data_IF_352144755382
#
_entry.id   IF_352144755382
#
_cell.length_a   1.000
_cell.length_b   1.000
_cell.length_c   1.000
_cell.angle_alpha   90.00
_cell.angle_beta   90.00
_cell.angle_gamma   90.00
#
_symmetry.space_group_name_H-M   'P 1'
#
loop_
_entity.id
_entity.type
_entity.pdbx_description
1 polymer ?
#
# COMPACT_ATOMS: atom_id res chain seq x y z
N UNK A 1 26.08 -64.23 -7.29
CA UNK A 1 26.23 -64.25 -5.58
C UNK A 1 26.53 -63.57 -4.43
N UNK A 2 27.94 -63.01 -4.80
CA UNK A 2 28.48 -61.62 -4.12
C UNK A 2 28.50 -60.23 -4.45
N UNK A 3 27.98 -60.22 -5.84
CA UNK A 3 27.69 -58.96 -6.41
C UNK A 3 26.31 -58.12 -6.03
N UNK A 4 25.63 -59.10 -6.20
CA UNK A 4 23.84 -58.88 -5.82
C UNK A 4 23.33 -58.61 -4.43
N UNK A 5 24.50 -59.26 -3.52
CA UNK A 5 24.31 -58.92 -1.92
C UNK A 5 25.10 -57.33 -1.26
N UNK A 6 26.01 -56.80 -2.58
CA UNK A 6 26.11 -55.81 -2.32
C UNK A 6 25.07 -54.66 -2.30
N UNK A 7 24.43 -54.96 -3.92
CA UNK A 7 23.54 -53.65 -4.01
C UNK A 7 21.77 -53.77 -3.45
N UNK A 8 21.75 -55.16 -2.60
CA UNK A 8 20.67 -55.01 -1.93
C UNK A 8 21.17 -54.75 -0.78
N UNK A 9 22.37 -54.30 0.07
CA UNK A 9 22.59 -53.82 1.36
C UNK A 9 22.65 -52.71 0.80
N UNK A 10 22.92 -51.99 -0.51
CA UNK A 10 23.30 -50.60 -0.33
C UNK A 10 21.41 -50.02 -0.99
N UNK A 11 20.72 -50.63 -1.28
CA UNK A 11 19.12 -50.19 -1.80
C UNK A 11 18.58 -50.42 -0.65
N UNK A 12 18.86 -51.03 0.80
CA UNK A 12 18.18 -51.50 1.40
C UNK A 12 18.67 -50.23 2.64
N UNK A 13 19.78 -49.80 2.44
CA UNK A 13 20.56 -48.99 3.25
C UNK A 13 19.67 -47.52 2.65
N UNK A 14 19.68 -46.99 1.26
CA UNK A 14 19.06 -45.93 1.07
C UNK A 14 17.44 -46.00 1.28
N UNK A 15 16.78 -47.08 1.06
CA UNK A 15 15.76 -46.99 1.49
C UNK A 15 15.38 -46.84 3.44
N UNK A 16 16.15 -47.27 4.07
CA UNK A 16 16.26 -46.88 5.30
C UNK A 16 16.61 -45.63 5.93
N UNK A 17 17.52 -45.14 4.86
CA UNK A 17 17.91 -43.50 5.75
C UNK A 17 15.96 -42.33 5.17
N UNK A 18 15.72 -42.75 3.64
CA UNK A 18 14.62 -42.12 3.45
C UNK A 18 13.08 -41.96 4.25
N UNK A 19 12.97 -43.51 4.98
CA UNK A 19 11.91 -43.68 5.50
C UNK A 19 12.65 -43.05 7.29
N UNK A 20 13.96 -43.33 7.67
CA UNK A 20 14.24 -42.51 8.84
C UNK A 20 14.26 -40.53 8.90
N UNK A 21 14.89 -39.93 7.76
CA UNK A 21 14.47 -38.71 7.33
C UNK A 21 13.22 -38.23 7.55
N UNK A 22 12.48 -39.65 6.78
CA UNK A 22 10.67 -38.64 6.76
C UNK A 22 9.91 -39.28 8.36
N UNK A 23 10.16 -39.98 8.98
CA UNK A 23 9.94 -40.26 10.34
C UNK A 23 10.50 -39.14 11.10
N UNK A 24 11.96 -38.44 10.91
CA UNK A 24 12.29 -37.43 11.58
C UNK A 24 11.72 -36.13 11.74
N UNK A 25 11.32 -35.65 10.38
CA UNK A 25 11.09 -34.96 9.24
C UNK A 25 9.48 -34.66 10.09
N UNK A 26 8.95 -35.79 9.98
CA UNK A 26 6.82 -35.78 10.62
C UNK A 26 7.46 -35.83 12.26
N UNK A 27 8.60 -36.02 13.07
CA UNK A 27 8.69 -36.05 14.39
C UNK A 27 9.19 -33.99 14.88
N UNK A 28 9.87 -33.74 13.50
CA UNK A 28 9.91 -32.47 14.20
C UNK A 28 8.95 -31.19 13.82
N UNK A 29 8.01 -31.75 12.89
CA UNK A 29 6.35 -31.19 12.41
C UNK A 29 5.81 -31.51 13.74
N UNK A 30 5.55 -32.53 14.60
CA UNK A 30 4.65 -32.88 15.74
C UNK A 30 5.51 -32.50 16.92
N UNK A 31 6.81 -32.33 17.35
CA UNK A 31 7.18 -31.86 18.29
C UNK A 31 6.59 -30.90 19.10
N UNK A 32 5.73 -30.54 19.86
CA UNK A 32 5.25 -29.38 20.76
C UNK A 32 6.52 -29.25 21.43
N UNK A 33 6.98 -27.71 20.78
CA UNK A 33 8.02 -27.07 21.27
C UNK A 33 7.66 -26.45 22.39
N UNK A 34 8.06 -27.62 23.71
CA UNK A 34 7.84 -26.31 25.48
C UNK A 34 9.02 -25.22 25.49
N UNK A 35 9.03 -24.92 24.28
CA UNK A 35 9.44 -22.90 24.20
C UNK A 35 8.29 -22.65 25.23
N UNK A 36 8.75 -21.94 26.75
CA UNK A 36 7.77 -20.98 27.02
C UNK A 36 7.05 -19.97 26.28
N UNK A 37 6.18 -20.14 25.11
CA UNK A 37 5.57 -19.35 24.33
C UNK A 37 5.34 -17.84 26.09
N UNK A 38 6.45 -16.78 25.83
CA UNK A 38 5.69 -15.88 26.44
C UNK A 38 4.03 -15.56 25.47
N UNK A 39 2.68 -15.73 26.24
CA UNK A 39 1.69 -15.75 25.29
C UNK A 39 1.68 -13.80 25.57
N UNK A 40 2.42 -13.40 24.72
CA UNK A 40 1.89 -12.27 24.18
C UNK A 40 0.62 -12.25 23.92
N UNK A 41 -0.62 -12.18 24.83
CA UNK A 41 -1.75 -11.99 23.98
C UNK A 41 -1.96 -10.91 23.45
N UNK A 42 -2.70 -11.44 22.15
CA UNK A 42 -2.37 -10.56 21.15
C UNK A 42 -3.98 -9.40 21.90
N UNK A 43 -3.93 -8.72 22.24
CA UNK A 43 -4.11 -8.13 22.73
C UNK A 43 -5.44 -7.45 21.69
N UNK A 44 -7.08 -7.46 22.20
CA UNK A 44 -7.88 -7.88 20.97
C UNK A 44 -7.58 -5.75 20.30
N UNK A 45 -6.70 -6.31 19.09
CA UNK A 45 -7.15 -4.92 18.13
C UNK A 45 -8.54 -4.06 18.66
N UNK A 46 -8.61 -2.87 19.02
CA UNK A 46 -10.03 -2.18 18.82
C UNK A 46 -10.55 -2.15 17.80
N UNK A 47 -11.85 -2.59 17.59
CA UNK A 47 -12.43 -2.65 16.89
C UNK A 47 -12.76 -1.01 16.06
N UNK A 48 -12.42 -0.90 15.08
CA UNK A 48 -12.43 0.49 14.86
C UNK A 48 -13.66 1.25 14.71
N UNK A 49 -14.34 2.45 15.68
CA UNK A 49 -15.36 3.31 15.68
C UNK A 49 -15.88 3.40 14.67
N UNK A 50 -15.61 3.76 13.35
CA UNK A 50 -16.03 4.20 12.45
C UNK A 50 -14.66 3.32 11.24
N UNK A 51 -15.19 3.58 9.87
CA UNK A 51 -13.98 3.67 8.38
C UNK A 51 -14.34 4.66 7.81
N UNK A 52 -13.11 4.28 7.18
CA UNK A 52 -13.17 5.28 5.55
C UNK A 52 -13.33 4.44 4.45
N UNK A 53 -13.82 4.79 3.60
CA UNK A 53 -14.45 4.40 2.15
C UNK A 53 -13.80 4.89 1.15
N UNK A 54 -13.23 4.61 0.34
CA UNK A 54 -12.67 5.71 -0.97
C UNK A 54 -13.51 5.40 -1.89
N UNK A 55 -14.19 6.50 -2.94
CA UNK A 55 -14.56 6.48 -4.28
C UNK A 55 -13.61 6.93 -5.14
N UNK A 56 -11.94 7.46 -5.08
CA UNK A 56 -11.78 7.54 -5.62
C UNK A 56 -10.03 7.69 -4.76
N UNK A 57 -8.97 7.38 -5.40
CA UNK A 57 -8.86 6.65 -6.37
C UNK A 57 -8.89 5.41 -5.42
N UNK A 58 -8.45 3.96 -6.68
CA UNK A 58 -8.58 2.87 -6.00
C UNK A 58 -7.27 2.10 -5.90
N UNK A 59 -7.16 1.30 -4.62
CA UNK A 59 -5.78 0.45 -4.80
C UNK A 59 -5.22 0.13 -6.09
N UNK A 60 -4.58 0.06 -6.66
CA UNK A 60 -3.14 -0.62 -7.45
C UNK A 60 -4.20 0.16 -9.36
N UNK A 61 -4.77 1.25 -8.82
CA UNK A 61 -5.25 2.33 -9.97
C UNK A 61 -3.60 2.56 -10.23
N UNK A 62 -3.64 2.47 -12.02
CA UNK A 62 -2.39 3.40 -12.42
C UNK A 62 -3.24 4.73 -13.10
N UNK A 63 -1.90 5.70 -12.45
CA UNK A 63 -2.76 6.94 -13.32
C UNK A 63 -1.47 7.64 -14.27
N UNK A 64 -1.78 8.56 -15.04
CA UNK A 64 -0.76 9.36 -15.89
C UNK A 64 -0.40 10.54 -15.60
N UNK A 65 -1.22 11.09 -14.52
CA UNK A 65 -0.66 12.48 -14.21
C UNK A 65 -0.20 12.17 -12.74
N UNK A 66 0.74 13.62 -12.52
CA UNK A 66 1.64 13.28 -11.41
C UNK A 66 1.03 13.34 -10.10
N UNK A 67 -0.32 13.71 -9.90
CA UNK A 67 -1.00 14.04 -8.98
C UNK A 67 -2.36 13.75 -9.07
N UNK A 68 -2.94 13.43 -7.68
CA UNK A 68 -4.30 12.66 -7.53
C UNK A 68 -5.55 13.72 -6.62
N UNK A 69 -6.35 13.23 -6.95
CA UNK A 69 -7.53 13.37 -5.81
C UNK A 69 -7.67 12.33 -5.42
N UNK A 70 -7.62 12.20 -4.37
CA UNK A 70 -8.96 11.29 -3.49
C UNK A 70 -9.83 11.80 -2.73
N UNK A 71 -10.86 11.07 -3.12
CA UNK A 71 -12.36 10.87 -2.30
C UNK A 71 -12.95 10.18 -1.78
N UNK A 72 -13.52 10.21 -0.71
CA UNK A 72 -14.04 8.94 0.23
C UNK A 72 -15.23 9.61 1.17
N UNK A 73 -15.40 8.76 1.69
CA UNK A 73 -16.70 8.87 3.04
C UNK A 73 -15.99 8.24 3.90
N UNK A 74 -15.99 9.11 4.94
CA UNK A 74 -15.83 8.61 6.67
C UNK A 74 -17.01 9.58 7.90
N UNK A 75 -16.51 9.12 8.71
CA UNK A 75 -17.74 9.81 9.74
C UNK A 75 -17.08 11.47 9.64
N UNK A 76 -18.32 11.98 9.61
CA UNK A 76 -18.67 13.62 9.60
C UNK A 76 -17.62 14.20 10.73
N UNK A 77 -17.08 15.59 9.86
CA UNK A 77 -16.05 16.78 11.02
C UNK A 77 -14.97 15.45 11.44
N UNK A 78 -14.86 14.39 10.91
CA UNK A 78 -12.93 14.16 10.94
C UNK A 78 -12.14 14.28 10.59
N UNK A 79 -11.08 14.62 11.08
CA UNK A 79 -9.33 15.10 10.37
C UNK A 79 -9.25 13.73 9.38
N UNK A 80 -8.51 13.33 8.27
CA UNK A 80 -8.60 12.90 7.76
C UNK A 80 -6.83 13.63 6.96
N UNK A 81 -6.23 12.67 7.40
CA UNK A 81 -4.41 12.60 7.06
C UNK A 81 -4.24 11.82 5.99
N UNK A 82 -3.94 12.88 5.02
CA UNK A 82 -3.18 11.74 3.84
C UNK A 82 -1.49 11.69 3.78
N UNK A 83 -1.13 10.49 3.83
CA UNK A 83 0.53 10.74 4.12
C UNK A 83 0.87 9.49 2.76
N UNK A 84 1.79 10.89 1.56
CA UNK A 84 1.97 10.26 0.66
C UNK A 84 3.75 9.82 1.01
N UNK A 85 4.26 9.81 -0.37
CA UNK A 85 5.84 10.03 -0.41
C UNK A 85 6.61 10.52 -0.04
N UNK A 86 6.41 12.03 -0.70
CA UNK A 86 7.12 13.22 -0.10
C UNK A 86 6.32 14.13 0.30
N UNK A 87 5.27 14.06 0.66
CA UNK A 87 4.12 15.14 1.33
C UNK A 87 3.69 14.61 1.90
N UNK A 88 2.78 15.67 3.09
CA UNK A 88 1.45 15.25 3.90
C UNK A 88 0.48 16.05 3.37
N UNK A 89 -0.71 15.92 3.47
CA UNK A 89 -2.09 16.69 3.66
C UNK A 89 -2.60 16.08 4.69
N UNK A 90 -3.70 17.64 4.99
CA UNK A 90 -4.46 16.68 5.78
C UNK A 90 -6.11 17.55 5.42
N UNK A 91 -7.35 17.05 5.43
CA UNK A 91 -8.47 17.71 4.97
C UNK A 91 -9.61 17.51 6.23
N UNK A 92 -10.70 18.50 6.29
CA UNK A 92 -11.65 17.93 7.35
C UNK A 92 -12.82 17.03 6.44
N UNK A 93 -13.71 16.43 6.98
CA UNK A 93 -15.06 15.75 6.12
C UNK A 93 -15.66 16.54 6.42
N UNK A 94 -16.69 16.58 5.88
CA UNK A 94 -18.07 17.51 5.41
C UNK A 94 -18.91 16.96 6.99
N UNK A 95 -19.70 17.93 6.91
CA UNK A 95 -21.26 17.36 7.65
C UNK A 95 -21.55 15.66 7.22
N UNK A 96 -21.40 15.42 6.09
CA UNK A 96 -22.16 14.26 5.57
C UNK A 96 -20.91 13.18 5.69
N UNK A 97 -19.71 13.30 5.89
CA UNK A 97 -18.17 12.49 6.36
C UNK A 97 -17.72 12.68 4.93
N UNK A 98 -17.97 13.29 4.03
CA UNK A 98 -17.19 13.05 2.62
C UNK A 98 -15.96 14.02 2.82
N UNK A 99 -15.11 13.44 1.99
CA UNK A 99 -13.51 14.45 1.78
C UNK A 99 -13.35 14.51 0.86
N UNK A 100 -12.28 15.52 0.18
CA UNK A 100 -11.42 15.16 -1.37
C UNK A 100 -10.16 15.73 -0.79
N UNK A 101 -8.86 15.06 -1.28
CA UNK A 101 -7.92 15.47 -0.78
C UNK A 101 -6.73 15.75 -2.07
N UNK A 102 -5.62 16.36 -2.29
CA UNK A 102 -5.04 15.96 -3.44
C UNK A 102 -3.71 15.80 -3.02
N UNK A 103 -3.01 14.53 -3.81
CA UNK A 103 -1.55 14.85 -3.30
C UNK A 103 -0.92 14.35 -5.00
N UNK A 104 0.47 14.95 -5.15
CA UNK A 104 1.28 14.45 -5.79
C UNK A 104 1.92 13.03 -5.71
N UNK A 105 2.42 12.60 -6.66
CA UNK A 105 2.93 11.10 -6.62
C UNK A 105 3.91 11.16 -7.43
N UNK A 106 5.02 10.34 -6.85
CA UNK A 106 6.60 10.11 -7.47
C UNK A 106 6.56 9.06 -8.93
N UNK A 107 7.11 9.16 -9.54
CA UNK A 107 7.08 8.29 -10.87
C UNK A 107 7.39 6.79 -9.94
N UNK A 108 6.57 6.02 -10.46
CA UNK A 108 6.09 4.56 -9.93
C UNK A 108 5.66 4.22 -9.08
N UNK A 109 6.12 3.76 -7.84
CA UNK A 109 4.83 3.24 -7.32
C UNK A 109 4.74 4.07 -5.63
N UNK A 110 3.53 4.24 -5.35
CA UNK A 110 3.29 5.02 -4.19
C UNK A 110 2.32 4.19 -3.12
N UNK A 111 2.75 4.54 -2.02
CA UNK A 111 1.92 3.83 -0.74
C UNK A 111 1.90 5.03 -0.11
N UNK A 112 0.30 5.03 0.11
CA UNK A 112 -0.27 6.32 0.64
C UNK A 112 -1.04 5.66 2.13
N UNK A 113 -1.02 6.23 2.87
CA UNK A 113 -1.56 6.29 3.97
C UNK A 113 -2.49 7.24 4.14
N UNK A 114 -3.92 6.74 4.61
CA UNK A 114 -5.09 7.79 5.06
C UNK A 114 -5.40 7.28 6.31
N UNK A 115 -5.32 8.31 7.50
CA UNK A 115 -5.76 8.35 9.07
C UNK A 115 -6.83 9.44 9.46
N UNK A 116 -7.77 8.77 9.76
CA UNK A 116 -8.97 10.09 10.16
C UNK A 116 -8.80 9.20 11.42
N UNK A 117 -9.30 11.20 12.38
CA UNK A 117 -9.38 11.00 13.50
C UNK A 117 -10.45 11.91 13.53
N UNK A 118 -11.58 11.24 14.83
CA UNK A 118 -12.93 12.43 15.05
C UNK A 118 -11.96 12.82 16.47
N UNK A 119 -12.79 13.61 16.87
CA UNK A 119 -13.23 15.09 17.61
C UNK A 119 -12.62 14.60 19.14
N UNK A 120 -12.57 12.54 19.65
CA UNK A 120 -11.97 12.28 21.04
C UNK A 120 -10.90 11.72 20.50
N UNK A 121 -10.32 11.53 19.45
CA UNK A 121 -9.33 10.89 18.67
C UNK A 121 -9.11 9.84 18.58
N UNK A 122 -10.39 9.12 18.79
CA UNK A 122 -10.94 7.79 17.53
C UNK A 122 -10.16 7.77 16.31
N UNK A 123 -9.25 6.75 16.05
CA UNK A 123 -8.78 6.82 15.04
C UNK A 123 -9.23 5.18 14.09
N UNK A 124 -8.75 5.53 12.93
CA UNK A 124 -8.97 4.38 11.45
C UNK A 124 -7.77 4.72 10.41
N UNK A 125 -7.33 3.75 10.16
CA UNK A 125 -6.38 3.64 8.98
C UNK A 125 -6.80 3.08 8.04
N UNK A 126 -5.84 3.53 6.55
CA UNK A 126 -6.11 2.58 5.58
C UNK A 126 -4.76 2.96 4.71
N UNK A 127 -4.35 1.58 3.83
CA UNK A 127 -3.24 1.91 3.03
C UNK A 127 -3.86 1.51 1.55
N UNK A 128 -3.31 2.61 0.28
CA UNK A 128 -3.72 2.96 -0.69
C UNK A 128 -2.58 2.10 -1.84
N UNK A 129 -2.40 1.80 -2.59
CA UNK A 129 -0.80 1.77 -3.68
C UNK A 129 -1.47 2.40 -5.02
N UNK A 130 -0.79 3.17 -5.45
CA UNK A 130 -1.45 3.83 -6.60
C UNK A 130 0.20 3.60 -7.60
N UNK A 131 0.31 3.47 -9.17
CA UNK A 131 1.29 3.46 -9.96
C UNK A 131 0.86 5.13 -10.66
N UNK A 132 1.74 5.93 -10.76
CA UNK A 132 2.06 6.85 -11.65
C UNK A 132 3.55 6.23 -12.94
N UNK A 133 2.34 6.46 -13.66
CA UNK A 133 3.44 6.12 -15.33
C UNK A 133 2.80 7.07 -16.51
N UNK A 134 3.28 7.63 -16.44
CA UNK A 134 3.05 8.83 -17.82
C UNK A 134 3.47 8.07 -19.39
N UNK A 135 4.30 6.89 -19.47
CA UNK A 135 4.44 6.22 -20.46
C UNK A 135 3.36 5.23 -20.40
N UNK A 136 2.42 4.97 -19.65
CA UNK A 136 0.79 4.14 -19.61
C UNK A 136 -0.27 5.09 -20.66
N UNK A 137 -0.14 6.19 -20.58
CA UNK A 137 -1.06 7.29 -21.52
C UNK A 137 -1.10 6.44 -22.55
N UNK A 138 -0.08 6.06 -23.70
CA UNK A 138 -0.23 5.26 -24.77
C UNK A 138 -1.34 4.28 -25.07
N UNK A 139 -1.12 3.47 -23.95
CA UNK A 139 -1.80 2.07 -23.70
C UNK A 139 -3.57 2.48 -23.65
N UNK A 140 -4.09 3.10 -22.74
CA UNK A 140 -5.52 3.82 -22.71
C UNK A 140 -5.80 4.43 -23.98
N UNK A 141 -5.52 5.17 -24.11
CA UNK A 141 -5.45 5.83 -25.77
C UNK A 141 -5.68 4.68 -26.92
N UNK A 142 -4.71 3.92 -27.08
CA UNK A 142 -4.71 2.09 -27.73
C UNK A 142 -6.16 1.62 -26.99
N UNK A 143 -6.48 1.72 -25.87
CA UNK A 143 -7.90 0.72 -25.57
C UNK A 143 -9.17 1.42 -26.04
N UNK A 144 -9.08 2.36 -25.80
CA UNK A 144 -10.15 3.61 -26.16
C UNK A 144 -10.90 3.26 -27.50
N UNK A 145 -9.59 3.62 -28.04
CA UNK A 145 -10.17 3.14 -29.92
C UNK A 145 -10.54 2.36 -30.28
N UNK A 146 -9.64 0.81 -29.32
CA UNK A 146 -10.24 -0.98 -29.76
C UNK A 146 -12.04 -0.82 -29.41
N UNK A 147 -12.22 0.15 -28.39
CA UNK A 147 -13.59 -0.02 -27.72
C UNK A 147 -14.98 0.71 -28.36
N UNK A 148 -14.20 1.95 -29.33
CA UNK A 148 -15.83 2.72 -30.05
C UNK A 148 -16.34 1.63 -31.31
N UNK A 149 -16.20 0.39 -31.76
CA UNK A 149 -16.79 -0.30 -32.99
C UNK A 149 -18.14 -1.02 -32.60
N UNK A 150 -18.48 -0.71 -31.37
CA UNK A 150 -19.70 -0.99 -30.88
C UNK A 150 -20.74 -0.54 -30.07
N UNK A 151 -21.66 0.76 -30.73
CA UNK A 151 -22.52 1.57 -29.48
C UNK A 151 -23.76 1.76 -30.77
N UNK A 152 -24.60 1.02 -30.42
CA UNK A 152 -26.06 0.99 -30.70
C UNK A 152 -26.69 1.89 -29.89
N UNK A 153 -26.80 3.24 -29.53
CA UNK A 153 -27.28 3.74 -28.38
C UNK A 153 -28.73 2.97 -28.12
N UNK A 154 -28.99 2.44 -26.89
CA UNK A 154 -30.66 2.67 -25.97
C UNK A 154 -30.39 3.55 -24.94
N UNK A 155 -30.83 4.50 -24.52
CA UNK A 155 -30.97 5.42 -23.43
C UNK A 155 -31.48 5.09 -22.53
N UNK A 156 -31.38 3.73 -21.85
CA UNK A 156 -32.10 2.21 -20.87
C UNK A 156 -31.03 2.56 -19.55
N UNK A 157 -31.75 2.94 -18.44
CA UNK A 157 -30.56 2.25 -17.51
C UNK A 157 -29.89 1.38 -17.12
N UNK A 158 -30.09 0.02 -18.17
CA UNK A 158 -29.29 -0.36 -18.40
C UNK A 158 -27.89 -0.05 -19.33
N UNK A 159 -28.10 0.85 -20.35
CA UNK A 159 -26.79 0.71 -20.96
C UNK A 159 -26.28 1.90 -19.85
N UNK A 160 -26.34 2.79 -18.90
CA UNK A 160 -25.42 3.06 -18.40
C UNK A 160 -24.99 2.40 -17.27
N UNK A 161 -25.93 1.75 -17.01
CA UNK A 161 -25.18 0.49 -16.26
C UNK A 161 -23.48 -0.66 -16.38
N UNK A 162 -23.94 -0.18 -17.61
CA UNK A 162 -23.20 -1.52 -19.15
C UNK A 162 -21.85 -0.26 -19.00
N UNK A 163 -22.02 0.74 -19.28
CA UNK A 163 -20.92 1.40 -19.70
C UNK A 163 -20.30 1.93 -18.51
N UNK A 164 -20.84 2.07 -17.53
CA UNK A 164 -20.29 2.45 -15.87
C UNK A 164 -19.46 1.06 -15.99
N UNK A 165 -19.84 0.03 -15.83
CA UNK A 165 -19.11 -1.43 -15.73
C UNK A 165 -18.34 -1.70 -16.76
N UNK A 166 -18.11 -1.47 -17.94
CA UNK A 166 -16.90 -1.61 -19.39
C UNK A 166 -16.05 -0.42 -18.85
N UNK A 167 -16.21 0.99 -18.24
CA UNK A 167 -15.21 1.99 -18.17
C UNK A 167 -14.54 1.59 -16.75
N UNK A 168 -15.66 0.98 -15.31
CA UNK A 168 -14.42 -0.05 -14.66
C UNK A 168 -13.30 -1.00 -14.64
N UNK A 169 -14.23 -1.97 -15.78
CA UNK A 169 -13.11 -2.74 -16.15
C UNK A 169 -11.74 -2.41 -17.14
N UNK A 170 -12.16 -1.04 -18.08
CA UNK A 170 -11.05 -0.87 -18.71
C UNK A 170 -10.27 0.03 -17.66
N UNK A 171 -10.46 0.51 -16.52
CA UNK A 171 -9.72 0.81 -15.62
C UNK A 171 -8.12 0.69 -15.82
N UNK A 172 -7.22 1.31 -16.03
CA UNK A 172 -5.58 0.49 -15.44
C UNK A 172 -5.46 0.10 -14.03
N UNK A 173 -4.87 -1.07 -14.47
CA UNK A 173 -4.66 -1.79 -12.45
C UNK A 173 -3.32 -2.23 -12.90
N UNK A 174 -2.16 -1.92 -11.29
CA UNK A 174 -1.20 -2.55 -11.47
C UNK A 174 -1.28 -3.85 -10.45
N UNK A 175 -1.06 -4.86 -10.80
CA UNK A 175 -0.08 -5.79 -9.96
C UNK A 175 0.70 -6.18 -9.66
N UNK A 176 1.42 -6.44 -8.15
CA UNK A 176 2.81 -6.33 -7.49
C UNK A 176 2.84 -7.84 -6.84
N UNK A 177 4.24 -8.35 -6.62
CA UNK A 177 4.82 -9.58 -6.28
C UNK A 177 5.69 -9.79 -7.18
N UNK A 178 5.82 -11.04 -6.47
CA UNK A 178 6.81 -11.64 -6.99
C UNK A 178 6.74 -12.92 -7.41
N UNK A 179 7.54 -13.30 -8.79
CA UNK A 179 7.21 -14.10 -10.13
C UNK A 179 7.27 -15.77 -9.47
N UNK A 180 5.96 -16.49 -9.66
CA UNK A 180 6.14 -17.73 -9.45
C UNK A 180 5.81 -18.49 -9.90
N UNK A 181 5.36 -17.95 -11.53
CA UNK A 181 5.17 -19.52 -12.60
C UNK A 181 5.50 -18.35 -13.97
N UNK A 182 5.81 -19.35 -14.98
CA UNK A 182 6.19 -18.93 -15.88
C UNK A 182 5.72 -19.76 -17.22
N UNK A 183 4.64 -19.45 -17.80
CA UNK A 183 3.94 -20.26 -19.25
C UNK A 183 3.74 -19.60 -20.51
N UNK A 184 3.67 -19.99 -21.32
CA UNK A 184 3.64 -19.47 -22.74
C UNK A 184 2.35 -18.88 -22.48
N UNK A 185 2.55 -17.17 -22.77
CA UNK A 185 1.63 -16.26 -22.69
C UNK A 185 1.33 -16.34 -21.00
N UNK A 186 1.49 -16.44 -20.19
CA UNK A 186 0.94 -15.93 -18.75
C UNK A 186 2.10 -16.12 -18.00
N UNK A 187 1.95 -15.04 -16.85
CA UNK A 187 2.57 -15.32 -15.14
C UNK A 187 1.75 -15.26 -14.68
N UNK A 188 2.31 -16.10 -13.29
CA UNK A 188 1.93 -15.72 -12.14
C UNK A 188 2.59 -15.43 -10.72
N UNK A 189 2.21 -14.56 -10.57
CA UNK A 189 2.29 -13.41 -8.90
C UNK A 189 1.88 -14.21 -7.59
N UNK A 190 2.82 -14.07 -6.64
CA UNK A 190 2.28 -14.19 -5.36
C UNK A 190 2.61 -12.59 -4.94
N UNK A 191 1.44 -12.01 -4.25
CA UNK A 191 1.30 -10.63 -3.35
C UNK A 191 2.22 -10.38 -2.50
N UNK A 192 1.69 -9.31 -1.61
CA UNK A 192 2.75 -9.26 -0.36
C UNK A 192 1.85 -10.52 0.50
N UNK A 193 0.56 -9.90 0.28
CA UNK A 193 -0.54 -10.70 0.95
C UNK A 193 -0.39 -12.84 1.00
N UNK A 194 0.38 -12.73 0.02
CA UNK A 194 0.44 -14.41 -0.36
C UNK A 194 -1.03 -14.49 -1.38
N UNK A 195 -1.42 -13.72 -2.04
CA UNK A 195 -2.01 -13.93 -2.89
C UNK A 195 -1.47 -14.37 -4.03
N UNK A 196 -2.06 -15.44 -4.98
CA UNK A 196 -1.90 -15.70 -6.54
C UNK A 196 -2.87 -14.91 -7.15
N UNK A 197 -2.16 -14.23 -8.48
CA UNK A 197 -2.36 -13.41 -9.51
C UNK A 197 -2.05 -13.42 -10.31
N UNK A 198 -3.09 -14.05 -11.52
CA UNK A 198 -2.59 -14.38 -12.88
C UNK A 198 -2.40 -13.64 -13.87
N UNK A 199 -1.51 -13.41 -14.91
CA UNK A 199 -0.87 -12.32 -16.14
C UNK A 199 -0.95 -12.86 -17.05
N UNK A 200 -1.78 -12.04 -17.69
CA UNK A 200 -1.97 -12.73 -19.56
C UNK A 200 -0.41 -11.43 -20.03
N UNK A 201 0.39 -12.36 -21.27
CA UNK A 201 1.33 -11.85 -21.29
C UNK A 201 0.90 -11.97 -23.15
N UNK A 202 0.71 -10.73 -24.36
CA UNK A 202 1.27 -10.41 -25.44
C UNK A 202 2.79 -10.38 -26.17
N UNK A 203 2.72 -11.13 -26.85
CA UNK A 203 4.43 -10.87 -27.62
C UNK A 203 5.48 -9.51 -27.56
N UNK A 204 4.77 -8.45 -27.55
CA UNK A 204 5.01 -6.92 -27.86
C UNK A 204 4.75 -6.11 -26.82
N UNK A 205 4.78 -6.52 -25.06
CA UNK A 205 4.77 -5.74 -23.78
C UNK A 205 5.68 -4.94 -23.57
N UNK A 206 6.47 -4.19 -23.04
CA UNK A 206 7.55 -3.37 -22.70
C UNK A 206 7.83 -3.83 -21.35
N UNK A 207 9.13 -4.33 -21.27
CA UNK A 207 9.59 -4.77 -19.75
C UNK A 207 10.90 -3.83 -19.89
N UNK A 208 10.53 -2.94 -18.48
CA UNK A 208 12.25 -1.86 -17.94
C UNK A 208 12.26 -3.06 -16.80
N UNK A 209 13.57 -3.06 -16.75
CA UNK A 209 14.47 -2.85 -15.31
C UNK A 209 14.43 -1.93 -14.88
N UNK A 210 14.10 -1.60 -13.44
CA UNK A 210 14.13 -0.36 -12.50
C UNK A 210 15.78 -1.08 -11.73
N UNK A 211 16.08 0.56 -11.54
CA UNK A 211 17.40 -0.15 -10.37
C UNK A 211 18.15 1.65 -10.38
N UNK A 212 19.36 1.73 -10.54
CA UNK A 212 20.02 3.16 -10.97
C UNK A 212 19.43 3.78 -11.86
N UNK A 213 19.10 3.34 -12.87
CA UNK A 213 18.85 3.55 -14.36
C UNK A 213 17.74 2.64 -14.77
N UNK A 214 16.79 3.07 -15.58
CA UNK A 214 15.69 2.28 -15.82
C UNK A 214 16.27 1.66 -17.27
N UNK A 215 16.06 0.35 -17.50
CA UNK A 215 16.72 -0.23 -18.84
C UNK A 215 15.82 -1.25 -19.40
N UNK A 216 15.45 -1.18 -20.30
CA UNK A 216 14.33 -2.17 -21.10
C UNK A 216 15.20 -2.82 -21.70
N UNK A 217 14.40 -4.16 -21.32
CA UNK A 217 14.69 -5.39 -21.46
C UNK A 217 13.66 -6.58 -22.12
N UNK A 218 14.17 -7.36 -22.32
CA UNK A 218 13.20 -8.58 -23.20
C UNK A 218 12.30 -9.27 -22.33
N UNK A 219 10.77 -9.73 -22.50
CA UNK A 219 10.68 -10.74 -21.69
C UNK A 219 10.61 -11.75 -21.21
N UNK A 220 12.13 -12.56 -22.33
CA UNK A 220 12.81 -13.28 -21.57
C UNK A 220 13.95 -13.42 -20.27
N UNK A 221 13.94 -12.03 -20.49
CA UNK A 221 14.68 -11.72 -19.31
C UNK A 221 14.26 -11.52 -17.32
N UNK A 222 12.87 -11.81 -17.60
CA UNK A 222 11.78 -12.32 -16.51
C UNK A 222 11.91 -13.43 -16.16
N UNK A 223 12.32 -13.82 -14.77
CA UNK A 223 12.53 -15.01 -14.38
C UNK A 223 11.76 -15.29 -13.30
N UNK A 224 11.68 -16.43 -12.51
CA UNK A 224 11.18 -16.54 -11.47
C UNK A 224 11.72 -16.48 -10.00
N UNK A 225 10.78 -15.58 -9.57
CA UNK A 225 11.63 -15.09 -8.06
C UNK A 225 12.03 -13.09 -8.74
N UNK A 226 11.68 -13.16 -9.49
CA UNK A 226 11.79 -11.77 -9.39
C UNK A 226 10.21 -10.58 -8.88
N UNK A 227 10.49 -9.63 -8.16
CA UNK A 227 9.32 -8.74 -8.02
C UNK A 227 8.81 -7.81 -8.71
N UNK A 228 8.34 -7.96 -9.84
CA UNK A 228 7.68 -7.52 -10.48
C UNK A 228 6.25 -6.52 -10.26
N UNK A 229 6.20 -5.22 -10.83
CA UNK A 229 5.00 -4.18 -10.88
C UNK A 229 4.18 -4.79 -12.73
N UNK A 230 3.46 -5.10 -13.13
CA UNK A 230 2.47 -5.81 -13.96
C UNK A 230 1.76 -4.39 -13.93
N UNK A 231 1.75 -3.91 -15.25
CA UNK A 231 0.81 -2.77 -15.52
C UNK A 231 -0.32 -3.06 -16.72
N UNK A 232 -1.79 -3.09 -16.71
CA UNK A 232 -2.33 -3.45 -17.92
C UNK A 232 -3.64 -3.22 -17.55
N UNK A 233 -4.77 -3.80 -18.08
CA UNK A 233 -6.28 -3.62 -18.21
C UNK A 233 -6.86 -5.20 -17.22
N UNK A 234 -7.64 -5.64 -16.32
CA UNK A 234 -8.07 -6.02 -15.90
C UNK A 234 -9.33 -6.91 -16.31
N UNK A 235 -9.50 -8.07 -16.75
CA UNK A 235 -10.71 -8.23 -17.36
C UNK A 235 -11.79 -8.85 -16.57
N UNK A 236 -12.87 -9.67 -16.95
CA UNK A 236 -14.30 -9.65 -15.96
C UNK A 236 -14.03 -11.01 -15.21
N UNK A 237 -12.67 -12.30 -15.08
CA UNK A 237 -12.58 -13.07 -14.38
C UNK A 237 -10.85 -12.40 -14.00
N UNK A 238 -10.72 -11.27 -13.66
CA UNK A 238 -9.54 -11.02 -12.72
C UNK A 238 -8.40 -11.08 -13.01
N UNK A 239 -7.98 -11.67 -14.71
CA UNK A 239 -6.57 -11.71 -15.07
C UNK A 239 -6.60 -10.24 -15.44
N UNK A 240 -4.83 -10.32 -15.21
CA UNK A 240 -4.74 -9.10 -16.09
C UNK A 240 -3.82 -8.68 -17.30
N UNK A 241 -4.41 -8.27 -17.97
CA UNK A 241 -4.20 -8.08 -20.00
C UNK A 241 -2.81 -7.06 -19.53
N UNK A 242 -1.74 -7.46 -19.48
CA UNK A 242 -0.13 -7.20 -19.20
C UNK A 242 0.05 -6.02 -20.36
N UNK A 243 0.05 -4.96 -20.45
CA UNK A 243 0.93 -4.17 -21.32
C UNK A 243 2.17 -3.63 -20.86
N UNK A 244 2.36 -3.73 -19.61
CA UNK A 244 4.05 -2.99 -19.21
C UNK A 244 4.22 -4.00 -18.13
N UNK A 245 5.86 -3.71 -17.59
CA UNK A 245 6.38 -5.18 -16.92
C UNK A 245 7.49 -4.03 -16.37
N UNK A 246 7.47 -3.59 -14.90
CA UNK A 246 8.56 -3.34 -14.55
C UNK A 246 9.26 -4.21 -13.13
N UNK A 247 10.42 -4.82 -13.53
CA UNK A 247 11.44 -5.38 -12.80
C UNK A 247 11.75 -4.77 -11.68
N UNK A 248 11.44 -4.99 -10.38
CA UNK A 248 11.71 -3.93 -9.67
C UNK A 248 12.61 -5.10 -8.57
N UNK A 249 12.66 -4.05 -7.44
CA UNK A 249 12.56 -4.97 -5.59
C UNK A 249 11.49 -4.50 -5.41
N UNK A 250 11.27 -5.75 -4.18
CA UNK A 250 10.05 -5.65 -2.91
C UNK A 250 9.98 -4.08 -2.27
N UNK A 251 8.71 -3.41 -2.54
CA UNK A 251 8.67 -2.12 -1.94
C UNK A 251 9.41 -2.48 -0.23
N UNK A 252 9.62 -1.48 0.50
CA UNK A 252 9.43 -1.26 1.52
C UNK A 252 8.26 -1.36 2.57
N UNK A 253 8.41 -1.61 3.43
CA UNK A 253 7.26 -1.93 4.26
C UNK A 253 7.11 -0.62 5.15
N UNK A 254 5.39 0.24 4.95
CA UNK A 254 4.95 1.10 5.43
C UNK A 254 5.48 1.55 7.11
N UNK A 255 5.97 2.19 7.37
CA UNK A 255 6.12 2.39 8.81
C UNK A 255 5.22 3.69 9.54
N UNK A 256 5.37 4.46 7.79
CA UNK A 256 4.20 6.02 8.47
C UNK A 256 2.87 6.05 9.40
N UNK A 257 3.07 6.57 10.47
CA UNK A 257 1.48 6.48 11.12
C UNK A 257 1.10 8.33 11.07
N UNK A 258 0.17 8.45 11.89
CA UNK A 258 -0.02 9.84 12.44
C UNK A 258 -0.61 9.71 13.73
N UNK A 259 -0.56 10.84 14.17
CA UNK A 259 -1.34 11.00 15.79
C UNK A 259 -2.20 12.32 16.03
N UNK A 260 -2.90 12.66 16.63
CA UNK A 260 -3.71 13.62 17.37
C UNK A 260 -3.53 14.07 18.30
N UNK A 261 -2.96 14.96 18.86
CA UNK A 261 -2.55 15.30 20.12
C UNK A 261 -2.83 17.08 20.87
N UNK A 262 -2.47 17.40 21.88
CA UNK A 262 -2.59 18.57 22.59
C UNK A 262 -1.09 18.63 23.06
N UNK A 263 -0.73 19.60 22.57
CA UNK A 263 0.97 19.93 22.89
C UNK A 263 1.09 20.66 24.80
N UNK A 264 1.79 19.89 25.55
CA UNK A 264 2.00 20.38 26.63
C UNK A 264 2.94 21.53 27.22
N UNK A 265 4.59 20.79 26.08
CA UNK A 265 5.44 21.41 26.30
C UNK A 265 6.01 21.43 25.14
N UNK A 266 6.85 22.85 24.84
CA UNK A 266 7.88 22.78 23.61
C UNK A 266 9.17 22.96 24.13
N UNK A 267 10.16 22.15 24.23
CA UNK A 267 10.98 22.26 24.41
C UNK A 267 12.54 22.64 23.75
N UNK A 268 11.65 23.22 22.49
CA UNK A 268 12.93 23.43 21.27
C UNK A 268 13.06 22.36 20.62
N UNK A 269 13.72 21.37 20.98
CA UNK A 269 14.31 19.87 20.31
C UNK A 269 13.09 19.58 20.22
N UNK A 270 12.41 19.09 20.97
CA UNK A 270 11.43 18.10 21.26
C UNK A 270 10.23 18.63 22.09
N UNK A 271 8.66 18.20 21.74
CA UNK A 271 7.80 18.94 22.99
C UNK A 271 7.16 17.50 23.21
N UNK A 272 6.41 17.65 23.94
CA UNK A 272 5.59 16.87 25.22
C UNK A 272 4.17 16.71 24.82
N UNK A 273 3.65 15.87 24.36
CA UNK A 273 2.32 16.55 23.76
C UNK A 273 1.48 14.87 24.46
N UNK A 274 0.12 15.40 24.70
CA UNK A 274 -1.19 14.24 25.29
C UNK A 274 -1.82 14.13 24.16
N UNK A 275 -2.00 12.37 23.50
CA UNK A 275 -2.67 11.89 22.86
C UNK A 275 -4.25 12.40 23.31
N UNK A 276 -4.82 13.08 22.01
CA UNK A 276 -6.24 12.79 22.57
C UNK A 276 -7.10 11.86 22.47
N UNK A 277 -7.07 10.67 21.93
CA UNK A 277 -7.62 9.36 22.53
C UNK A 277 -7.66 8.88 23.84
N UNK A 278 -5.75 8.28 24.41
CA UNK A 278 -5.47 7.64 25.45
C UNK A 278 -5.39 8.79 26.98
N UNK A 279 -5.44 10.23 26.31
CA UNK A 279 -4.78 10.91 27.08
C UNK A 279 -2.87 10.59 27.92
N UNK A 280 -2.80 10.02 27.02
CA UNK A 280 -1.19 9.53 27.11
C UNK A 280 0.11 10.31 26.80
N UNK A 281 1.05 10.31 27.75
CA UNK A 281 2.02 11.48 27.39
C UNK A 281 2.68 10.76 25.73
N UNK A 282 3.09 11.63 25.25
CA UNK A 282 4.21 11.64 24.17
C UNK A 282 4.84 12.38 23.54
N UNK A 283 6.02 11.50 23.71
CA UNK A 283 7.42 12.53 23.08
C UNK A 283 7.64 13.01 21.67
N UNK A 284 7.51 14.19 21.03
CA UNK A 284 7.41 14.40 19.74
C UNK A 284 8.49 14.98 19.21
N UNK A 285 9.06 14.54 18.31
CA UNK A 285 11.01 15.08 18.03
C UNK A 285 10.46 15.68 16.68
N UNK A 286 10.94 16.41 15.97
CA UNK A 286 10.79 16.71 14.42
C UNK A 286 12.00 16.18 13.32
N UNK A 287 11.76 15.36 12.47
CA UNK A 287 12.49 14.66 11.96
C UNK A 287 13.62 15.83 11.07
N UNK A 288 14.78 15.54 10.81
CA UNK A 288 15.94 17.19 9.53
C UNK A 288 14.79 17.84 8.94
N UNK A 289 14.40 17.31 8.40
CA UNK A 289 13.72 18.27 7.12
C UNK A 289 12.13 18.88 7.66
N UNK A 290 11.23 18.60 9.01
CA UNK A 290 10.02 18.50 9.22
C UNK A 290 9.23 19.90 8.79
N UNK A 291 8.38 19.60 8.21
CA UNK A 291 7.31 20.19 7.86
C UNK A 291 6.39 20.77 8.95
N UNK A 292 6.24 22.12 9.32
CA UNK A 292 5.08 23.04 10.38
C UNK A 292 4.43 23.87 9.79
N UNK A 293 2.80 23.61 9.73
CA UNK A 293 2.34 24.86 9.14
C UNK A 293 1.22 24.89 10.46
N UNK A 294 0.79 26.35 10.52
CA UNK A 294 -0.29 26.57 11.34
C UNK A 294 -1.67 27.02 10.25
N UNK A 295 -2.68 26.25 10.84
CA UNK A 295 -3.21 25.53 9.80
C UNK A 295 -4.23 27.05 10.37
N UNK A 296 -5.01 27.29 8.98
CA UNK A 296 -6.64 28.36 9.16
C UNK A 296 -7.43 27.86 8.22
N UNK A 297 -8.60 28.52 8.58
CA UNK A 297 -9.86 28.36 7.29
C UNK A 297 -9.47 28.37 5.71
N UNK A 298 -8.43 29.01 5.17
CA UNK A 298 -8.32 29.18 4.00
C UNK A 298 -7.23 28.82 3.54
N UNK A 299 -6.26 28.78 4.17
CA UNK A 299 -4.46 28.33 3.88
C UNK A 299 -3.71 27.74 5.10
N UNK A 300 -2.80 27.16 4.98
CA UNK A 300 -1.40 26.45 5.68
C UNK A 300 -0.60 27.66 5.60
N UNK A 301 0.15 27.88 6.73
CA UNK A 301 1.03 28.77 6.78
C UNK A 301 2.52 28.18 7.12
N UNK A 302 3.55 27.76 6.50
CA UNK A 302 4.33 27.40 7.63
C UNK A 302 5.06 28.06 8.61
N UNK A 303 5.34 27.67 9.80
CA UNK A 303 6.20 27.92 10.98
C UNK A 303 7.22 27.45 11.21
N UNK A 304 7.85 27.68 11.96
CA UNK A 304 9.28 26.97 12.67
C UNK A 304 8.42 25.98 14.10
N UNK A 305 8.91 25.05 14.26
CA UNK A 305 8.84 23.41 15.20
C UNK A 305 8.96 24.34 16.51
N UNK A 306 10.01 25.64 16.82
CA UNK A 306 10.01 26.10 18.11
C UNK A 306 8.86 27.46 18.53
N UNK A 307 8.22 27.41 17.41
CA UNK A 307 6.89 28.25 17.14
C UNK A 307 5.50 27.55 17.67
N UNK A 308 5.43 26.33 17.94
CA UNK A 308 4.28 25.35 18.71
C UNK A 308 4.66 26.06 20.06
N UNK A 309 2.72 26.13 20.32
CA UNK A 309 2.31 26.85 21.76
C UNK A 309 1.91 25.60 22.53
N UNK A 310 2.06 26.16 23.68
CA UNK A 310 1.52 25.14 24.58
C UNK A 310 -0.30 25.41 24.20
N UNK A 311 -0.92 24.34 24.82
CA UNK A 311 -2.33 23.46 24.17
C UNK A 311 -2.05 23.96 22.60
N UNK A 312 -1.64 24.01 21.76
CA UNK A 312 -1.73 23.81 20.21
C UNK A 312 -2.29 22.30 20.23
N UNK A 313 -3.59 22.32 19.33
CA UNK A 313 -3.61 20.79 18.96
C UNK A 313 -3.64 20.68 17.55
N UNK A 314 -2.83 19.49 17.42
CA UNK A 314 -1.81 19.16 16.37
C UNK A 314 -2.22 17.64 15.55
N UNK A 315 -2.14 17.70 14.09
CA UNK A 315 -2.12 16.20 13.67
C UNK A 315 -0.67 16.05 12.97
N UNK A 316 0.11 15.29 13.44
CA UNK A 316 0.98 15.01 13.33
C UNK A 316 1.08 13.80 12.41
N UNK A 317 2.29 13.60 11.40
CA UNK A 317 2.41 12.64 10.25
C UNK A 317 4.10 11.96 10.86
N UNK A 318 4.29 10.46 10.38
CA UNK A 318 5.55 10.38 11.02
C UNK A 318 5.82 8.96 11.32
N UNK A 319 6.76 8.35 12.01
CA UNK A 319 7.19 7.07 12.46
C UNK A 319 7.60 6.93 13.89
N UNK A 320 6.90 6.15 14.61
CA UNK A 320 7.83 5.57 15.98
C UNK A 320 9.17 5.10 15.83
N UNK A 321 9.62 5.62 16.98
CA UNK A 321 10.94 4.93 16.93
C UNK A 321 11.10 5.04 18.38
N UNK A 322 11.37 3.42 18.75
CA UNK A 322 10.80 3.30 20.51
C UNK A 322 9.50 4.12 20.71
N UNK A 323 9.71 4.45 22.21
CA UNK A 323 8.86 5.50 23.05
C UNK A 323 8.49 7.23 22.04
N UNK A 324 9.40 7.34 21.11
CA UNK A 324 9.53 8.40 20.69
C UNK A 324 8.75 8.55 19.11
N UNK A 325 8.05 9.71 18.91
CA UNK A 325 7.44 9.74 17.32
C UNK A 325 8.24 10.92 16.72
N UNK A 326 8.63 10.66 15.76
CA UNK A 326 9.30 11.37 14.77
C UNK A 326 8.70 12.07 13.77
N UNK A 327 8.44 13.04 13.67
CA UNK A 327 7.29 13.67 13.18
C UNK A 327 7.96 14.21 11.32
N UNK A 328 7.33 13.56 10.53
CA UNK A 328 7.78 14.49 9.29
C UNK A 328 6.98 15.60 8.92
N UNK A 329 5.62 15.50 8.84
CA UNK A 329 4.95 16.99 9.51
C UNK A 329 4.21 17.26 10.25
N UNK A 330 3.86 18.28 10.60
CA UNK A 330 3.33 18.82 11.81
C UNK A 330 2.04 19.97 11.33
N UNK A 331 1.07 19.18 11.54
CA UNK A 331 -0.52 20.37 11.48
C UNK A 331 -0.68 21.08 12.94
N UNK A 332 -0.56 22.72 12.80
CA UNK A 332 -1.21 22.58 14.37
C UNK A 332 -2.89 23.50 13.50
N UNK A 333 -3.96 22.47 13.72
CA UNK A 333 -5.40 22.19 13.76
C UNK A 333 -5.98 23.31 14.29
N UNK A 334 -5.80 23.35 15.87
CA UNK A 334 -6.37 24.45 16.09
C UNK A 334 -5.29 25.02 17.47
N UNK A 335 -5.41 26.39 17.79
CA UNK A 335 -4.71 27.42 18.65
C UNK A 335 -5.33 28.29 19.61
N UNK A 336 -5.19 27.93 20.88
CA UNK A 336 -5.42 28.91 22.13
C UNK A 336 -5.69 30.10 21.61
#
# INVERSE_FOLDING_TARGET
>A
MRKEVIFAIAAGGVLGLIIAFGVWRANVAFSPSNRSASKTQASPTPKPEFAITLAKASDGDILTESSVTLSGITKSNTFVMVSGEDEDVYVRADAKGSFEATIDLSGGTNQIVLTAFDEKGSETSMRLLLVYSSEFEKYIQDNQSSQESTDTATDSVRGRVEQKVKEALSSPKAFLGTVTDISEGTLQIKTAEGEIKQLSIASDISVIKTGKTNKEVKLTDVAIGDFIIAMGFKNGNGVLDTKRILISSPLPEVTRRAVFAKVFKNNKKDILTQMVKTDEDQKIVPAKDALIFLSSQEKNTKIKFADLKENDLILGSGEFSDSTFEARTIFVVARP
#
